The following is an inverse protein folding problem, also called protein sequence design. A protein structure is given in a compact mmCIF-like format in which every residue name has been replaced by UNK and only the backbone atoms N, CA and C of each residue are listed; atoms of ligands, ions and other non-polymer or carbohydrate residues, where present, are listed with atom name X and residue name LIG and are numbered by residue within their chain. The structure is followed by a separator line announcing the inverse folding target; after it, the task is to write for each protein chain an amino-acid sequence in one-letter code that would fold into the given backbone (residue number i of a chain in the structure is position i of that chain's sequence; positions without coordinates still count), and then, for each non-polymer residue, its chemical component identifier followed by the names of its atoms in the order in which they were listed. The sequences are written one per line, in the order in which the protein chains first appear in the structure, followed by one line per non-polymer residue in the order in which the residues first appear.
data_IF_943477652445
#
_entry.id   IF_943477652445
#
_cell.length_a   1.000
_cell.length_b   1.000
_cell.length_c   1.000
_cell.angle_alpha   90.00
_cell.angle_beta   90.00
_cell.angle_gamma   90.00
#
_symmetry.space_group_name_H-M   'P 1'
#
loop_
_entity.id
_entity.type
_entity.pdbx_description
1 polymer ?
#
# COMPACT_ATOMS: atom_id res chain seq x y z
N UNK A 1 -16.29 -5.40 8.41
CA UNK A 1 -15.24 -6.19 8.58
C UNK A 1 -14.69 -6.42 7.04
N UNK A 2 -15.27 -7.30 6.44
CA UNK A 2 -14.24 -7.52 5.55
C UNK A 2 -14.71 -6.94 4.18
N UNK A 3 -15.30 -6.15 3.99
CA UNK A 3 -16.39 -5.41 2.56
C UNK A 3 -15.12 -4.03 2.18
N UNK A 4 -14.08 -4.05 3.32
CA UNK A 4 -13.33 -2.48 3.05
C UNK A 4 -12.58 -3.07 2.02
N UNK A 5 -12.14 -4.09 2.38
CA UNK A 5 -10.59 -4.45 1.64
C UNK A 5 -9.36 -4.18 2.95
N UNK A 6 -9.50 -3.87 3.83
CA UNK A 6 -8.38 -3.90 4.63
C UNK A 6 -7.56 -4.77 5.01
N UNK A 7 -7.91 -5.85 5.68
CA UNK A 7 -7.55 -7.25 5.86
C UNK A 7 -6.90 -8.01 4.94
N UNK A 8 -6.55 -8.66 5.60
CA UNK A 8 -5.52 -9.98 4.43
C UNK A 8 -6.28 -10.99 3.66
N UNK A 9 -6.50 -11.37 2.60
CA UNK A 9 -4.66 -11.64 1.91
C UNK A 9 -4.88 -10.59 0.87
N UNK A 10 -5.84 -9.71 0.59
CA UNK A 10 -5.93 -8.48 -0.39
C UNK A 10 -5.62 -7.37 0.69
N UNK A 11 -5.47 -6.93 1.36
CA UNK A 11 -5.17 -5.84 2.30
C UNK A 11 -4.60 -4.55 1.62
N UNK A 12 -5.71 -3.60 1.88
CA UNK A 12 -5.48 -2.04 0.31
C UNK A 12 -5.97 -1.09 1.17
N UNK A 13 -5.46 0.03 0.82
CA UNK A 13 -6.06 1.43 1.17
C UNK A 13 -7.83 1.65 0.76
N UNK A 14 -8.76 1.44 1.79
CA UNK A 14 -10.44 1.29 1.39
C UNK A 14 -10.98 2.52 0.76
N UNK A 15 -11.62 2.11 0.21
CA UNK A 15 -12.28 2.94 -0.80
C UNK A 15 -12.32 4.74 -0.47
N UNK A 16 -13.35 4.56 0.59
CA UNK A 16 -13.20 5.65 1.52
C UNK A 16 -11.98 6.82 2.25
N UNK A 17 -11.38 6.13 2.44
CA UNK A 17 -9.87 6.73 2.71
C UNK A 17 -9.18 6.97 1.24
N UNK A 18 -9.28 6.37 -0.07
CA UNK A 18 -8.72 7.03 -1.16
C UNK A 18 -9.26 7.83 -1.22
N UNK A 19 -10.09 7.90 -1.44
CA UNK A 19 -11.45 9.63 -1.06
C UNK A 19 -10.31 11.11 -0.69
N UNK A 20 -10.00 10.40 0.61
CA UNK A 20 -9.23 11.51 1.11
C UNK A 20 -7.64 11.99 0.88
N UNK A 21 -7.44 11.30 0.28
CA UNK A 21 -6.02 11.30 -1.02
C UNK A 21 -6.22 12.19 -2.12
N UNK A 22 -6.10 13.52 -1.88
CA UNK A 22 -6.86 14.33 -2.49
C UNK A 22 -5.93 14.90 -3.62
N UNK A 23 -4.41 15.41 -3.57
CA UNK A 23 -3.22 15.11 -4.09
C UNK A 23 -2.97 13.72 -4.50
N UNK A 24 -3.51 13.23 -5.43
CA UNK A 24 -2.59 12.61 -6.33
C UNK A 24 -0.63 12.13 -6.75
N UNK A 25 -0.41 13.01 -7.12
CA UNK A 25 0.79 13.54 -7.74
C UNK A 25 1.66 13.10 -6.01
N UNK A 26 1.09 14.22 -5.19
CA UNK A 26 2.53 13.70 -3.85
C UNK A 26 2.16 12.34 -3.35
N UNK A 27 0.91 11.33 -3.47
CA UNK A 27 0.68 10.38 -3.35
C UNK A 27 1.75 9.38 -3.67
N UNK A 28 1.73 9.31 -5.49
CA UNK A 28 2.19 9.00 -6.54
C UNK A 28 4.13 9.39 -6.27
N UNK A 29 4.48 10.08 -5.88
CA UNK A 29 5.66 10.56 -4.82
C UNK A 29 6.21 10.07 -4.25
N UNK A 30 5.34 9.55 -2.80
CA UNK A 30 5.89 8.89 -1.69
C UNK A 30 5.87 7.99 -2.14
N UNK A 31 4.97 7.01 -3.16
CA UNK A 31 4.91 5.49 -3.49
C UNK A 31 6.18 5.34 -4.15
N UNK A 32 6.64 6.52 -5.09
CA UNK A 32 8.28 6.11 -5.92
C UNK A 32 8.99 6.81 -5.05
N UNK A 33 9.41 7.01 -4.06
CA UNK A 33 10.27 7.07 -3.29
C UNK A 33 10.31 5.60 -1.98
N UNK A 34 8.89 5.29 -1.82
CA UNK A 34 9.01 4.15 -0.93
C UNK A 34 9.71 2.72 -2.31
N UNK A 35 9.33 2.94 -2.91
CA UNK A 35 10.17 1.77 -4.46
C UNK A 35 11.64 1.97 -4.53
N UNK A 36 11.49 3.25 -4.72
CA UNK A 36 13.25 3.44 -4.86
C UNK A 36 14.10 3.18 -4.17
N UNK A 37 13.82 2.36 -2.35
CA UNK A 37 14.30 1.97 -1.34
C UNK A 37 14.94 0.88 -1.30
N UNK A 38 14.29 0.18 -2.75
CA UNK A 38 14.60 -1.19 -2.82
C UNK A 38 13.96 -2.18 -1.32
N UNK A 39 12.71 -1.76 -0.98
CA UNK A 39 12.85 -2.83 0.69
C UNK A 39 12.81 -4.12 0.15
N UNK A 40 13.45 -5.11 0.73
CA UNK A 40 13.05 -6.59 1.07
C UNK A 40 11.99 -7.18 1.89
N UNK A 41 11.70 -6.05 2.93
CA UNK A 41 11.24 -6.42 3.76
C UNK A 41 9.87 -5.54 4.55
N UNK A 42 8.62 -5.94 4.44
CA UNK A 42 7.39 -4.91 4.91
C UNK A 42 7.23 -5.31 6.72
N UNK A 43 7.86 -4.07 7.98
CA UNK A 43 6.83 -4.56 9.10
C UNK A 43 5.81 -3.44 9.14
N UNK A 44 4.44 -3.75 9.45
CA UNK A 44 3.56 -3.16 9.59
C UNK A 44 2.91 -3.45 11.25
N UNK A 45 2.69 -2.37 11.91
CA UNK A 45 2.36 -2.39 12.98
C UNK A 45 1.19 -3.23 13.47
N UNK A 46 0.27 -3.22 12.79
CA UNK A 46 -0.82 -3.77 12.77
C UNK A 46 -1.08 -4.64 11.37
N UNK A 47 -1.66 -6.22 11.55
CA UNK A 47 -1.68 -6.75 10.02
C UNK A 47 -0.55 -7.44 9.82
N UNK A 48 -0.62 -7.93 8.67
CA UNK A 48 0.26 -9.15 8.13
C UNK A 48 2.06 -8.60 7.49
N UNK A 49 2.72 -9.10 8.45
CA UNK A 49 4.50 -8.42 7.75
C UNK A 49 4.65 -9.15 6.47
N UNK A 50 5.59 -8.86 5.76
CA UNK A 50 5.83 -9.06 4.37
C UNK A 50 7.47 -9.73 4.40
N UNK A 51 7.93 -10.79 4.57
CA UNK A 51 9.65 -11.13 5.08
C UNK A 51 10.30 -11.24 3.38
N UNK A 52 9.50 -10.91 1.93
CA UNK A 52 10.01 -10.76 1.14
C UNK A 52 8.97 -10.40 0.44
N UNK A 53 9.67 -10.12 -0.83
CA UNK A 53 8.63 -9.62 -2.04
C UNK A 53 8.14 -7.85 -2.00
N UNK A 54 8.98 -7.28 -1.03
CA UNK A 54 8.56 -6.10 -0.75
C UNK A 54 7.53 -5.00 -1.57
N UNK A 55 9.08 -4.95 -2.89
CA UNK A 55 8.26 -4.00 -3.80
C UNK A 55 6.80 -4.31 -4.53
N UNK A 56 6.99 -5.67 -5.07
CA UNK A 56 5.69 -6.20 -5.39
C UNK A 56 4.53 -6.18 -4.85
N UNK A 57 4.51 -6.01 -3.33
CA UNK A 57 3.48 -5.98 -2.45
C UNK A 57 3.14 -4.48 -2.96
N UNK A 58 4.20 -3.39 -2.28
CA UNK A 58 3.76 -2.06 -1.90
C UNK A 58 3.35 -1.55 -3.38
N UNK A 59 3.21 -1.69 -4.63
CA UNK A 59 3.18 -2.29 -6.28
C UNK A 59 1.33 -2.47 -5.95
N UNK A 60 1.09 -3.76 -5.60
CA UNK A 60 0.06 -4.39 -5.51
C UNK A 60 -0.88 -3.52 -4.85
N UNK A 61 -0.42 -3.05 -2.99
CA UNK A 61 -1.18 -2.34 -2.20
C UNK A 61 -1.78 -0.96 -2.90
N UNK A 62 -0.98 -0.12 -3.62
CA UNK A 62 -1.04 0.89 -3.90
C UNK A 62 -1.31 1.09 -5.64
N UNK A 63 -2.14 -0.03 -6.31
CA UNK A 63 -2.52 -0.13 -7.71
C UNK A 63 -3.49 0.80 -7.90
N UNK A 64 -3.98 1.47 -6.75
CA UNK A 64 -5.28 2.40 -7.13
C UNK A 64 -4.67 3.85 -7.17
N UNK A 65 -3.56 3.87 -7.20
CA UNK A 65 -2.77 5.15 -7.02
C UNK A 65 -2.40 5.63 -8.99
N UNK A 66 -2.16 4.22 -9.39
CA UNK A 66 -2.00 3.84 -11.22
C UNK A 66 -2.81 5.14 -11.94
#
# INVERSE_FOLDING_TARGET
MKLAGIADPDGKTPADWRATFSDKAAARACLAQMLAWQPEKIILAHGRCYGCDAVAELERAFRWLC
#
